data_IF_100770292209
#
_entry.id   IF_100770292209
#
_cell.length_a   1.000
_cell.length_b   1.000
_cell.length_c   1.000
_cell.angle_alpha   90.00
_cell.angle_beta   90.00
_cell.angle_gamma   90.00
#
_symmetry.space_group_name_H-M   'P 1'
#
loop_
_entity.id
_entity.type
_entity.pdbx_description
1 polymer ?
#
# COMPACT_ATOMS: atom_id res chain seq x y z
N UNK A 1 0.88 -14.10 -29.70
CA UNK A 1 1.01 -12.11 -29.74
C UNK A 1 0.26 -11.53 -28.33
N UNK A 2 0.63 -10.98 -27.65
CA UNK A 2 -0.20 -10.42 -26.27
C UNK A 2 -1.05 -9.70 -27.03
N UNK A 3 -2.20 -9.42 -26.32
CA UNK A 3 -2.96 -8.79 -26.97
C UNK A 3 -3.10 -7.52 -25.28
N UNK A 4 -3.12 -6.23 -25.91
CA UNK A 4 -2.33 -5.30 -25.45
C UNK A 4 -3.59 -4.04 -24.94
N UNK A 5 -5.22 -4.75 -25.61
CA UNK A 5 -6.23 -4.52 -25.47
C UNK A 5 -7.18 -4.11 -23.98
N UNK A 6 -7.35 -3.28 -23.36
CA UNK A 6 -7.81 -3.39 -22.27
C UNK A 6 -9.56 -4.03 -22.16
N UNK A 7 -9.98 -4.33 -20.82
CA UNK A 7 -10.44 -5.04 -20.83
C UNK A 7 -11.82 -4.09 -20.89
N UNK A 8 -13.17 -4.31 -20.57
CA UNK A 8 -14.44 -3.37 -20.06
C UNK A 8 -14.03 -3.38 -18.79
N UNK A 9 -14.19 -3.95 -18.09
CA UNK A 9 -13.55 -3.69 -16.42
C UNK A 9 -12.19 -3.07 -16.01
N UNK A 10 -11.46 -3.21 -16.82
CA UNK A 10 -9.99 -2.56 -16.45
C UNK A 10 -10.31 -1.04 -17.52
N UNK A 11 -11.06 -0.73 -18.58
CA UNK A 11 -11.38 0.59 -18.81
C UNK A 11 -12.36 1.76 -17.81
N UNK A 12 -13.44 0.74 -17.55
CA UNK A 12 -14.08 1.05 -16.51
C UNK A 12 -13.34 1.80 -14.84
N UNK A 13 -12.79 0.87 -14.77
CA UNK A 13 -11.68 1.18 -13.57
C UNK A 13 -10.82 2.42 -13.98
N UNK A 14 -10.07 2.39 -15.04
CA UNK A 14 -9.44 3.48 -15.48
C UNK A 14 -10.36 4.75 -15.10
N UNK A 15 -11.09 4.83 -15.72
CA UNK A 15 -12.22 5.94 -15.93
C UNK A 15 -12.81 6.35 -14.62
N UNK A 16 -13.04 5.49 -13.48
CA UNK A 16 -13.27 5.85 -12.38
C UNK A 16 -11.98 6.30 -11.51
N UNK A 17 -10.87 5.90 -11.72
CA UNK A 17 -9.80 6.58 -11.32
C UNK A 17 -9.62 7.78 -11.65
N UNK A 18 -9.30 8.29 -13.14
CA UNK A 18 -9.12 9.19 -13.54
C UNK A 18 -10.10 10.37 -13.01
N UNK A 19 -11.39 10.11 -12.87
CA UNK A 19 -12.16 11.30 -12.30
C UNK A 19 -12.24 11.39 -10.89
N UNK A 20 -11.63 10.29 -10.53
CA UNK A 20 -11.32 10.72 -8.73
C UNK A 20 -10.13 11.74 -8.71
N UNK A 21 -9.01 10.91 -9.50
CA UNK A 21 -7.97 11.59 -9.54
C UNK A 21 -7.87 13.66 -9.81
N UNK A 22 -8.64 13.56 -10.52
CA UNK A 22 -8.90 15.09 -11.20
C UNK A 22 -10.50 15.36 -10.08
N UNK A 23 -11.26 15.40 -9.73
CA UNK A 23 -11.69 15.98 -9.13
C UNK A 23 -11.55 16.04 -7.90
N UNK A 24 -10.53 15.10 -6.82
CA UNK A 24 -10.45 14.76 -5.95
C UNK A 24 -9.43 15.51 -5.42
N UNK A 25 -7.99 14.59 -5.56
CA UNK A 25 -6.83 14.82 -5.91
C UNK A 25 -6.17 16.34 -6.66
N UNK A 26 -6.42 16.33 -7.75
CA UNK A 26 -5.84 17.89 -8.40
C UNK A 26 -6.40 18.93 -7.54
N UNK A 27 -7.43 19.17 -7.32
CA UNK A 27 -7.34 20.23 -6.49
C UNK A 27 -6.56 20.45 -4.97
N UNK A 28 -5.98 19.45 -4.71
CA UNK A 28 -5.28 19.12 -3.16
C UNK A 28 -3.82 19.02 -3.18
N UNK A 29 -3.11 18.51 -4.44
CA UNK A 29 -2.13 18.39 -4.51
C UNK A 29 -1.42 19.38 -4.25
N UNK A 30 -1.17 20.47 -5.17
CA UNK A 30 -0.07 21.60 -4.70
C UNK A 30 0.21 21.95 -3.04
N UNK A 31 -0.84 21.82 -2.26
CA UNK A 31 -0.95 22.48 -1.30
C UNK A 31 -0.97 21.25 -0.69
N UNK A 32 -0.95 19.95 -0.42
CA UNK A 32 -0.22 18.77 -0.03
C UNK A 32 1.31 18.79 -0.48
N UNK A 33 1.96 19.34 -1.19
CA UNK A 33 3.24 19.35 -1.72
C UNK A 33 3.76 20.42 -0.42
N UNK A 34 3.58 21.56 -0.66
CA UNK A 34 3.80 22.61 0.01
C UNK A 34 3.89 21.88 1.48
N UNK A 35 2.42 21.93 1.92
CA UNK A 35 2.60 21.24 3.70
C UNK A 35 3.56 19.76 4.08
N UNK A 36 3.79 19.29 3.36
CA UNK A 36 5.03 18.11 3.39
C UNK A 36 5.96 18.25 3.55
N UNK A 37 6.51 19.85 3.25
CA UNK A 37 7.83 20.51 3.62
C UNK A 37 7.98 20.85 5.09
N UNK A 38 7.01 21.42 5.91
CA UNK A 38 6.72 22.03 7.08
C UNK A 38 5.76 21.06 8.17
N UNK A 39 5.02 19.76 7.64
CA UNK A 39 4.29 19.06 8.42
C UNK A 39 4.17 17.88 7.59
N UNK A 40 4.95 16.77 7.27
CA UNK A 40 5.19 15.71 6.78
C UNK A 40 3.99 14.42 7.10
N UNK A 41 4.12 14.55 8.21
CA UNK A 41 3.00 13.67 9.06
C UNK A 41 1.55 14.32 8.99
N UNK A 42 0.85 15.72 8.46
CA UNK A 42 -0.48 16.31 8.88
C UNK A 42 -0.22 16.82 7.19
N UNK A 43 0.37 16.30 6.26
CA UNK A 43 0.04 17.18 4.98
C UNK A 43 -0.68 15.73 3.82
N UNK A 44 -0.83 14.51 4.59
CA UNK A 44 -1.99 13.55 4.02
C UNK A 44 -3.17 13.46 3.79
N UNK A 45 -3.64 13.40 2.92
CA UNK A 45 -5.21 13.93 2.14
C UNK A 45 -6.28 13.12 3.16
N UNK A 46 -6.42 12.86 4.58
CA UNK A 46 -7.16 12.08 4.87
C UNK A 46 -8.56 12.33 4.40
N UNK A 47 -9.06 12.72 4.05
CA UNK A 47 -10.24 13.16 3.47
C UNK A 47 -10.17 11.81 1.70
N UNK A 48 -9.73 12.42 0.98
CA UNK A 48 -9.25 12.03 -0.20
C UNK A 48 -8.97 10.16 -0.07
N UNK A 49 -8.36 9.96 1.07
CA UNK A 49 -8.41 8.73 1.54
C UNK A 49 -9.78 8.16 1.95
N UNK A 50 -10.44 8.94 1.97
CA UNK A 50 -12.15 8.06 2.57
C UNK A 50 -13.43 8.20 1.76
N UNK A 51 -12.79 9.33 0.82
CA UNK A 51 -13.39 9.52 -0.23
C UNK A 51 -13.35 8.35 -1.39
N UNK A 52 -11.68 8.03 -1.65
CA UNK A 52 -10.92 6.12 -2.58
C UNK A 52 -12.05 5.41 -1.86
N UNK A 53 -11.80 5.06 -0.15
CA UNK A 53 -12.45 4.22 0.56
C UNK A 53 -14.25 3.82 0.01
N UNK A 54 -14.70 4.63 0.56
CA UNK A 54 -16.53 4.97 -0.03
C UNK A 54 -16.41 4.37 -1.82
N UNK A 55 -15.36 4.77 -2.70
CA UNK A 55 -15.72 4.22 -4.08
C UNK A 55 -14.96 2.90 -4.26
N UNK A 56 -14.52 2.01 -3.30
CA UNK A 56 -13.93 0.74 -3.28
C UNK A 56 -12.20 1.03 -3.58
N UNK A 57 -11.99 2.12 -3.70
CA UNK A 57 -10.54 2.01 -4.55
C UNK A 57 -9.47 1.72 -3.57
N UNK A 58 -9.45 1.84 -2.52
CA UNK A 58 -8.65 1.54 -1.05
C UNK A 58 -8.35 -0.38 -1.26
N UNK A 59 -9.74 -0.89 -1.54
CA UNK A 59 -9.43 -2.20 -1.42
C UNK A 59 -9.82 -3.10 -2.77
N UNK A 60 -9.07 -2.60 -3.94
CA UNK A 60 -9.06 -3.28 -5.23
C UNK A 60 -8.16 -4.46 -4.74
N UNK A 61 -6.98 -4.25 -4.46
CA UNK A 61 -6.34 -5.40 -4.24
C UNK A 61 -6.41 -6.66 -3.36
N UNK A 62 -7.47 -6.36 -2.65
CA UNK A 62 -7.69 -7.59 -1.83
C UNK A 62 -9.24 -8.55 -2.88
N UNK A 63 -8.55 -10.03 -2.28
CA UNK A 63 -9.70 -10.74 -2.86
C UNK A 63 -10.87 -10.94 -2.95
N UNK A 64 -11.99 -11.06 -3.88
CA UNK A 64 -13.19 -10.83 -4.23
C UNK A 64 -14.19 -11.59 -2.98
N UNK A 65 -13.67 -12.07 -2.19
CA UNK A 65 -14.00 -12.53 -0.91
C UNK A 65 -14.12 -11.60 0.19
N UNK A 66 -12.92 -10.58 -0.04
CA UNK A 66 -13.05 -10.23 1.03
C UNK A 66 -13.55 -8.77 0.26
N UNK A 67 -14.38 -8.28 -0.54
CA UNK A 67 -14.84 -7.17 -0.79
C UNK A 67 -13.81 -6.43 -2.25
N UNK A 68 -12.84 -7.05 -2.42
CA UNK A 68 -11.88 -6.04 -3.12
C UNK A 68 -12.10 -6.85 -4.73
N UNK A 69 -11.43 -6.61 -5.53
CA UNK A 69 -11.53 -6.68 -6.75
C UNK A 69 -10.11 -7.66 -7.57
N UNK A 70 -9.32 -8.05 -6.88
CA UNK A 70 -8.07 -9.05 -6.73
C UNK A 70 -7.66 -8.70 -8.57
N UNK A 71 -6.80 -7.63 -8.24
CA UNK A 71 -6.98 -6.63 -9.48
C UNK A 71 -5.16 -7.36 -10.56
N UNK A 72 -4.99 -7.47 -11.51
CA UNK A 72 -3.94 -8.06 -11.93
C UNK A 72 -3.15 -6.91 -12.07
N UNK A 73 -1.12 -7.51 -12.27
CA UNK A 73 -0.55 -6.39 -12.38
C UNK A 73 -0.82 -5.19 -13.61
N UNK A 74 -1.51 -5.83 -14.23
CA UNK A 74 -1.55 -4.68 -15.80
C UNK A 74 -2.61 -3.83 -14.97
N UNK A 75 -3.49 -3.97 -14.58
CA UNK A 75 -4.41 -3.06 -14.27
C UNK A 75 -3.81 -1.80 -13.11
N UNK A 76 -3.32 -3.11 -12.13
CA UNK A 76 -2.58 -2.04 -10.84
C UNK A 76 -1.64 -0.95 -11.95
N UNK A 77 -1.01 -1.49 -12.55
CA UNK A 77 -0.39 -0.07 -13.64
C UNK A 77 -1.01 0.90 -14.04
N UNK A 78 -2.00 0.69 -14.67
CA UNK A 78 -3.06 1.40 -15.19
C UNK A 78 -3.87 2.06 -14.61
N UNK A 79 -4.07 1.77 -13.30
CA UNK A 79 -4.70 2.96 -12.33
C UNK A 79 -3.61 3.49 -11.62
N UNK A 80 -2.66 3.34 -11.41
CA UNK A 80 -1.34 4.44 -11.03
C UNK A 80 -1.05 5.12 -11.69
N UNK A 81 -1.02 4.86 -13.12
CA UNK A 81 -0.74 6.03 -14.22
C UNK A 81 -1.55 7.02 -14.12
N UNK A 82 -2.83 6.71 -13.93
CA UNK A 82 -4.09 7.90 -13.62
C UNK A 82 -3.36 8.56 -12.25
N UNK A 83 -3.29 7.70 -11.42
CA UNK A 83 -3.30 8.90 -9.88
C UNK A 83 -1.75 9.61 -10.00
N UNK A 84 -0.55 8.86 -10.65
CA UNK A 84 0.43 8.69 -10.37
C UNK A 84 0.55 10.58 -11.09
N UNK A 85 -0.15 10.99 -12.40
CA UNK A 85 0.21 11.87 -13.33
C UNK A 85 -0.68 13.08 -12.55
N UNK A 86 -1.42 12.71 -11.48
CA UNK A 86 -1.97 14.44 -10.90
C UNK A 86 -1.45 14.11 -9.06
N UNK A 87 -1.36 13.34 -8.16
CA UNK A 87 -0.25 13.09 -6.75
C UNK A 87 0.40 11.76 -6.74
N UNK A 88 1.39 11.85 -7.55
CA UNK A 88 2.47 10.89 -6.87
C UNK A 88 2.65 10.11 -5.64
N UNK A 89 2.57 10.99 -4.31
CA UNK A 89 2.79 10.89 -3.08
C UNK A 89 1.50 9.83 -3.03
N UNK A 90 0.37 10.44 -2.79
CA UNK A 90 -1.41 9.98 -2.98
C UNK A 90 -1.08 8.15 -3.64
N UNK A 91 -0.86 8.30 -4.58
CA UNK A 91 -0.53 7.09 -5.75
C UNK A 91 0.48 6.05 -5.46
N UNK A 92 1.65 6.17 -4.39
CA UNK A 92 2.55 5.75 -3.79
C UNK A 92 1.76 4.81 -3.17
N UNK A 93 1.15 5.57 -2.23
CA UNK A 93 0.11 4.89 -0.71
C UNK A 93 -0.77 3.66 -1.55
N UNK A 94 -1.51 3.74 -2.82
CA UNK A 94 -2.14 2.62 -3.05
C UNK A 94 -1.75 1.92 -3.90
N UNK A 95 -0.31 2.12 -4.38
CA UNK A 95 0.45 1.13 -4.79
C UNK A 95 0.85 0.29 -3.53
N UNK A 96 1.41 1.01 -2.11
CA UNK A 96 1.70 -0.36 -1.52
C UNK A 96 0.40 -0.63 -0.75
N UNK A 97 -0.51 0.23 -0.36
CA UNK A 97 -1.82 -0.56 -0.15
C UNK A 97 -2.42 -2.13 -0.78
N UNK A 98 -2.70 -1.70 -2.50
CA UNK A 98 -2.97 -2.87 -3.39
C UNK A 98 -2.13 -3.95 -3.07
N UNK A 99 -0.91 -3.97 -3.50
CA UNK A 99 0.13 -4.89 -3.57
C UNK A 99 0.07 -5.84 -2.28
N UNK A 100 0.00 -4.64 -1.38
CA UNK A 100 0.12 -5.50 0.01
C UNK A 100 -1.00 -6.33 0.38
N UNK A 101 -2.28 -5.60 0.31
CA UNK A 101 -3.64 -6.52 0.45
C UNK A 101 -3.67 -8.04 -0.12
N UNK A 102 -3.02 -7.55 -1.48
CA UNK A 102 -3.03 -9.03 -2.37
C UNK A 102 -2.19 -10.28 -1.89
N UNK A 103 -0.76 -9.63 -1.49
CA UNK A 103 0.01 -10.90 -0.68
C UNK A 103 -0.55 -10.99 0.05
N UNK A 104 -0.73 -10.97 1.00
CA UNK A 104 -1.63 -11.12 2.41
C UNK A 104 -2.42 -11.96 2.15
N UNK A 105 -3.66 -11.72 1.37
CA UNK A 105 -4.90 -12.34 0.96
C UNK A 105 -4.51 -13.51 0.23
N UNK A 106 -3.41 -13.43 0.10
CA UNK A 106 -3.11 -14.70 -1.00
C UNK A 106 -2.29 -15.80 -0.26
N UNK A 107 -1.20 -15.55 0.94
CA UNK A 107 -1.25 -16.34 2.05
C UNK A 107 -1.22 -16.49 3.45
N UNK A 108 -2.32 -15.77 3.42
CA UNK A 108 -2.41 -15.56 5.23
C UNK A 108 -3.70 -16.69 5.17
N UNK A 109 -3.52 -17.24 6.92
CA UNK A 109 -4.05 -17.95 7.31
C UNK A 109 -5.69 -17.42 7.47
N UNK A 110 -5.92 -18.66 7.99
CA UNK A 110 -7.79 -18.00 7.95
C UNK A 110 -7.86 -17.29 8.92
N UNK A 111 -7.43 -17.72 10.27
CA UNK A 111 -7.17 -16.50 11.78
C UNK A 111 -6.37 -15.61 11.15
N UNK A 112 -5.66 -14.86 10.56
CA UNK A 112 -4.95 -14.19 9.99
C UNK A 112 -5.56 -13.04 9.00
N UNK A 113 -6.69 -13.24 7.94
CA UNK A 113 -7.57 -13.05 7.54
C UNK A 113 -8.64 -12.47 8.09
N UNK A 114 -8.93 -13.07 8.94
CA UNK A 114 -9.76 -12.27 10.25
C UNK A 114 -9.17 -11.24 11.13
N UNK A 115 -7.98 -11.63 11.46
CA UNK A 115 -7.24 -10.47 12.39
C UNK A 115 -6.73 -9.00 11.68
N UNK A 116 -6.86 -9.54 10.36
CA UNK A 116 -6.09 -8.03 9.30
C UNK A 116 -6.67 -7.69 8.70
N UNK A 117 -7.02 -9.06 7.92
CA UNK A 117 -7.72 -8.28 6.11
C UNK A 117 -8.99 -7.85 6.25
N UNK A 118 -9.98 -8.51 7.02
CA UNK A 118 -11.30 -8.34 7.56
C UNK A 118 -11.23 -6.91 8.18
N UNK A 119 -10.63 -6.39 9.72
CA UNK A 119 -10.40 -5.01 9.56
C UNK A 119 -9.46 -3.86 9.04
N UNK A 120 -9.34 -4.82 7.85
CA UNK A 120 -8.77 -3.24 7.36
C UNK A 120 -9.81 -3.40 5.88
N UNK A 121 -10.31 -4.13 5.81
CA UNK A 121 -11.56 -3.76 4.53
C UNK A 121 -12.62 -2.86 4.92
N UNK A 122 -12.86 -3.06 6.27
CA UNK A 122 -14.27 -2.02 7.13
C UNK A 122 -13.85 -1.07 8.10
N UNK A 123 -12.19 -0.76 7.66
CA UNK A 123 -11.96 0.33 8.51
C UNK A 123 -11.42 1.59 7.26
N UNK A 124 -12.21 2.42 6.57
CA UNK A 124 -11.78 3.46 5.78
C UNK A 124 -10.68 3.95 5.76
N UNK A 125 -10.12 3.87 7.01
CA UNK A 125 -8.80 4.85 7.27
C UNK A 125 -7.53 3.85 7.43
N UNK A 126 -7.67 2.32 7.50
CA UNK A 126 -6.70 1.66 7.56
C UNK A 126 -6.11 1.50 6.27
N UNK A 127 -4.60 1.85 6.49
CA UNK A 127 -3.32 1.66 5.58
C UNK A 127 -2.54 0.39 6.28
N UNK A 128 -2.25 -0.08 5.08
CA UNK A 128 -1.15 -1.12 4.99
C UNK A 128 0.11 -0.68 4.73
N UNK A 129 1.03 -1.30 5.45
CA UNK A 129 2.87 -0.59 5.65
C UNK A 129 3.71 -1.69 5.27
N UNK A 130 4.90 -2.16 4.92
CA UNK A 130 6.03 -2.57 5.04
C UNK A 130 7.08 -1.87 5.61
N UNK A 131 7.87 -2.46 6.37
CA UNK A 131 9.08 -2.23 6.93
C UNK A 131 10.17 -2.99 6.44
N UNK A 132 10.85 -2.67 5.51
CA UNK A 132 12.04 -3.61 5.10
C UNK A 132 13.54 -3.18 5.14
N UNK A 133 13.43 -2.06 4.65
CA UNK A 133 14.87 -1.15 5.07
C UNK A 133 15.55 -1.03 6.07
N UNK A 134 16.74 -1.21 6.29
CA UNK A 134 17.11 -0.56 7.74
C UNK A 134 18.25 0.11 7.12
N UNK A 135 18.99 0.56 8.89
CA UNK A 135 19.90 1.34 8.17
C UNK A 135 21.33 0.94 7.16
N UNK A 136 21.41 -0.35 7.47
CA UNK A 136 22.94 -1.00 7.01
C UNK A 136 22.76 -1.84 5.68
N UNK A 137 21.81 -1.81 5.13
CA UNK A 137 20.69 -2.18 4.29
C UNK A 137 19.64 -2.09 3.31
N UNK A 138 19.71 -2.04 2.21
CA UNK A 138 18.32 -1.36 1.32
C UNK A 138 18.54 -2.17 -0.03
N UNK A 139 18.64 -2.01 -1.10
CA UNK A 139 18.26 -2.77 -2.42
C UNK A 139 18.93 -4.14 -2.10
N UNK A 140 19.58 -4.45 -1.20
CA UNK A 140 20.32 -6.05 -1.23
C UNK A 140 19.51 -6.93 -0.19
N UNK A 141 18.55 -6.04 0.76
CA UNK A 141 17.21 -6.93 1.12
C UNK A 141 16.24 -8.01 0.13
N UNK A 142 16.74 -7.29 -1.49
CA UNK A 142 16.10 -8.14 -2.25
C UNK A 142 16.53 -8.98 -2.86
N UNK A 143 17.92 -9.14 -3.11
CA UNK A 143 18.95 -9.99 -3.67
C UNK A 143 19.37 -11.20 -2.82
N UNK A 144 19.29 -12.56 -3.31
CA UNK A 144 20.04 -13.31 -2.60
C UNK A 144 21.89 -13.14 -2.45
N UNK A 145 21.62 -12.18 -1.44
CA UNK A 145 22.99 -11.40 -1.06
C UNK A 145 23.76 -12.09 0.20
N UNK A 146 24.79 -12.88 0.33
CA UNK A 146 25.13 -13.00 1.41
C UNK A 146 26.21 -12.79 2.08
N UNK A 147 26.51 -11.41 1.72
CA UNK A 147 27.72 -10.58 2.43
C UNK A 147 27.59 -10.25 3.88
N UNK A 148 28.96 -10.66 4.29
CA UNK A 148 28.76 -10.99 6.28
C UNK A 148 28.07 -9.76 7.11
N UNK A 149 27.93 -7.98 6.03
CA UNK A 149 27.40 -7.37 6.52
C UNK A 149 25.95 -6.99 5.84
N UNK A 150 25.38 -7.37 5.27
CA UNK A 150 24.40 -7.02 4.13
C UNK A 150 23.25 -7.88 4.93
N UNK A 151 21.95 -7.60 4.53
CA UNK A 151 20.84 -8.01 4.44
C UNK A 151 19.88 -7.58 5.96
N UNK A 152 18.89 -8.15 5.90
CA UNK A 152 17.99 -7.83 7.17
C UNK A 152 18.72 -8.39 8.33
N UNK A 153 18.50 -7.38 9.44
CA UNK A 153 19.28 -7.74 10.92
C UNK A 153 18.42 -8.12 11.99
N UNK A 154 17.17 -7.46 11.50
CA UNK A 154 16.08 -7.29 12.40
C UNK A 154 15.56 -8.94 13.13
N UNK A 155 15.24 -8.80 14.23
CA UNK A 155 15.16 -10.07 15.00
C UNK A 155 13.92 -10.21 15.68
N UNK A 156 13.41 -11.56 15.56
CA UNK A 156 11.98 -11.70 16.25
C UNK A 156 12.14 -12.83 17.04
N UNK A 157 12.04 -12.85 18.35
CA UNK A 157 12.29 -13.64 19.18
C UNK A 157 11.54 -14.04 20.28
N UNK A 158 10.50 -15.28 20.70
CA UNK A 158 9.47 -15.75 21.04
C UNK A 158 9.48 -15.93 22.25
N UNK A 159 8.43 -15.47 23.05
CA UNK A 159 8.66 -14.59 24.30
C UNK A 159 6.93 -15.05 25.27
N UNK A 160 6.67 -16.40 25.39
CA UNK A 160 5.68 -17.11 25.79
C UNK A 160 5.05 -17.69 24.33
N UNK A 161 3.47 -16.24 24.94
CA UNK A 161 2.67 -16.68 23.76
C UNK A 161 2.78 -15.02 22.80
N UNK A 162 3.93 -13.74 22.80
CA UNK A 162 4.20 -13.04 22.27
C UNK A 162 5.64 -13.12 21.31
N UNK A 163 5.92 -11.94 21.01
CA UNK A 163 7.02 -11.72 19.43
C UNK A 163 7.52 -10.54 20.38
N UNK A 164 8.63 -10.60 20.56
CA UNK A 164 9.57 -9.56 20.62
C UNK A 164 10.34 -9.09 19.40
N UNK A 165 9.99 -7.72 19.12
CA UNK A 165 10.58 -7.31 17.49
C UNK A 165 12.08 -6.71 18.42
N UNK A 166 13.31 -6.79 18.09
CA UNK A 166 14.60 -5.97 17.71
C UNK A 166 15.24 -5.48 16.99
N UNK A 167 15.82 -4.57 16.00
CA UNK A 167 15.42 -3.94 15.19
C UNK A 167 15.31 -2.32 15.08
N UNK A 168 15.93 -1.89 13.59
CA UNK A 168 15.41 -0.52 12.93
C UNK A 168 14.99 -0.51 11.83
N UNK A 169 13.91 -0.32 11.17
CA UNK A 169 13.53 0.15 10.12
C UNK A 169 13.37 1.75 9.66
N UNK A 170 13.93 1.48 8.19
CA UNK A 170 14.22 2.94 7.88
C UNK A 170 13.29 2.91 6.51
N UNK A 171 13.01 4.07 5.82
CA UNK A 171 12.19 4.68 4.97
C UNK A 171 10.78 3.86 4.51
N UNK A 172 9.99 3.72 6.05
CA UNK A 172 8.53 2.47 5.84
C UNK A 172 7.82 3.89 5.63
N UNK A 173 6.77 3.63 4.29
CA UNK A 173 6.11 4.53 3.62
C UNK A 173 5.17 4.32 4.22
N UNK A 174 3.97 5.71 4.79
CA UNK A 174 2.92 5.63 5.76
C UNK A 174 3.20 5.47 6.98
N UNK A 175 4.53 5.18 7.37
CA UNK A 175 4.56 4.65 8.99
C UNK A 175 3.69 5.00 10.21
N UNK A 176 3.62 6.70 9.83
CA UNK A 176 2.59 7.73 10.74
C UNK A 176 1.42 7.52 10.41
N UNK A 177 0.63 6.80 9.42
CA UNK A 177 -0.35 6.67 9.63
C UNK A 177 -0.67 4.94 9.22
N UNK A 178 -0.58 4.30 8.75
CA UNK A 178 -0.50 2.73 8.69
C UNK A 178 -1.17 2.24 10.12
N UNK A 179 -1.75 0.98 10.09
CA UNK A 179 -2.57 0.24 10.98
C UNK A 179 -1.93 -0.88 11.15
N UNK A 180 -1.53 -1.19 10.03
CA UNK A 180 -0.83 -2.68 9.84
C UNK A 180 0.26 -2.89 9.13
N UNK A 181 1.10 -3.28 9.83
CA UNK A 181 2.64 -3.52 8.62
C UNK A 181 3.07 -4.85 8.59
N UNK A 182 3.67 -5.64 7.92
CA UNK A 182 4.60 -6.53 7.86
C UNK A 182 5.89 -5.88 7.85
N UNK A 183 6.40 -6.95 8.60
CA UNK A 183 7.62 -6.31 9.44
C UNK A 183 8.66 -7.62 8.87
N UNK A 184 9.61 -7.27 7.79
CA UNK A 184 10.86 -8.15 7.35
C UNK A 184 12.03 -8.05 8.37
#
# INVERSE_FOLDING_TARGET
MVDMRLTDEQLELQALVRDYSERVLRPIAVDCDRKSQSDPAGCFPMEALKEASRLGLRTLGLPKELGGRDIDTLTHCILLEEMMAVEPGFAATFHQVWRLAQHIGRQATEEQTKKFLIPFAEDDTCLLSIAQTEPGSGTDNTFPYRGVDGGIKLSAVKDGNDWVLNGTKHFVADASLAKIFIVL
#
